data_IF_581890475135
#
_entry.id   IF_581890475135
#
_cell.length_a   1.000
_cell.length_b   1.000
_cell.length_c   1.000
_cell.angle_alpha   90.00
_cell.angle_beta   90.00
_cell.angle_gamma   90.00
#
_symmetry.space_group_name_H-M   'P 1'
#
loop_
_entity.id
_entity.type
_entity.pdbx_description
1 polymer ?
#
# COMPACT_ATOMS: atom_id res chain seq x y z
N UNK A 1 -70.63 68.40 28.10
CA UNK A 1 -70.05 68.61 26.78
C UNK A 1 -68.87 68.31 27.17
N UNK A 2 -68.13 68.16 26.03
CA UNK A 2 -66.66 67.70 25.80
C UNK A 2 -65.96 69.29 26.20
N UNK A 3 -66.11 69.85 26.36
CA UNK A 3 -64.89 71.41 26.47
C UNK A 3 -63.57 71.30 26.23
N UNK A 4 -62.56 71.05 24.85
CA UNK A 4 -61.58 70.99 24.94
C UNK A 4 -60.84 71.29 26.35
N UNK A 5 -59.79 70.13 27.15
CA UNK A 5 -59.39 71.08 28.04
C UNK A 5 -58.24 71.69 27.80
N UNK A 6 -58.03 72.10 26.28
CA UNK A 6 -56.63 73.13 25.86
C UNK A 6 -57.50 74.41 26.14
N UNK A 7 -58.58 74.70 26.02
CA UNK A 7 -59.22 75.92 26.31
C UNK A 7 -58.73 76.52 27.95
N UNK A 8 -58.25 75.82 28.70
CA UNK A 8 -58.25 76.32 29.84
C UNK A 8 -56.90 75.67 30.63
N UNK A 9 -56.07 74.75 29.64
CA UNK A 9 -55.04 74.40 29.56
C UNK A 9 -53.74 74.71 28.42
N UNK A 10 -54.24 75.86 28.59
CA UNK A 10 -53.36 76.80 27.59
C UNK A 10 -51.79 77.20 28.03
N UNK A 11 -51.68 77.28 28.74
CA UNK A 11 -50.02 77.69 29.93
C UNK A 11 -50.54 78.98 30.10
N UNK A 12 -51.40 79.89 29.87
CA UNK A 12 -51.82 81.05 30.77
C UNK A 12 -52.97 81.01 32.02
N UNK A 13 -53.83 80.41 31.25
CA UNK A 13 -55.25 80.23 32.45
C UNK A 13 -54.63 79.22 32.81
N UNK A 14 -54.46 77.90 32.65
CA UNK A 14 -54.13 76.63 33.58
C UNK A 14 -52.92 75.64 32.89
N UNK A 15 -51.86 75.10 33.26
CA UNK A 15 -50.68 73.96 32.82
C UNK A 15 -50.95 73.63 31.80
N UNK A 16 -50.41 74.44 30.93
CA UNK A 16 -50.36 73.52 29.01
C UNK A 16 -49.58 72.30 29.09
N UNK A 17 -49.39 71.80 27.88
CA UNK A 17 -48.50 70.86 27.31
C UNK A 17 -47.27 71.44 27.64
N UNK A 18 -46.10 70.87 28.46
CA UNK A 18 -44.61 71.26 28.03
C UNK A 18 -43.85 71.26 27.01
N UNK A 19 -43.07 72.12 27.19
CA UNK A 19 -42.06 71.82 25.88
C UNK A 19 -41.34 69.97 25.66
N UNK A 20 -41.91 69.34 26.46
CA UNK A 20 -41.05 68.23 26.85
C UNK A 20 -42.69 67.22 26.34
N UNK A 21 -43.75 67.73 26.43
CA UNK A 21 -44.43 66.74 26.02
C UNK A 21 -44.76 66.41 25.09
N UNK A 22 -45.26 64.70 24.47
CA UNK A 22 -45.45 64.24 23.40
C UNK A 22 -46.09 65.44 22.07
N UNK A 23 -45.74 65.22 21.27
CA UNK A 23 -46.19 65.90 20.13
C UNK A 23 -47.48 64.92 19.92
N UNK A 24 -48.98 66.11 20.39
CA UNK A 24 -50.19 65.26 20.55
C UNK A 24 -51.46 65.71 19.89
N UNK A 25 -52.06 65.41 19.64
CA UNK A 25 -53.44 66.48 19.16
C UNK A 25 -53.74 67.51 20.59
N UNK A 26 -55.02 68.05 20.28
CA UNK A 26 -55.18 68.80 21.28
C UNK A 26 -56.37 68.30 22.07
N UNK A 27 -57.09 67.41 21.81
CA UNK A 27 -57.39 66.16 22.60
C UNK A 27 -57.42 65.41 23.35
N UNK A 28 -57.14 66.51 24.89
CA UNK A 28 -56.41 65.48 25.67
C UNK A 28 -56.73 64.16 26.43
N UNK A 29 -58.06 64.00 26.43
CA UNK A 29 -58.79 62.51 26.73
C UNK A 29 -58.48 61.67 25.87
N UNK A 30 -57.44 61.22 24.84
CA UNK A 30 -56.96 60.19 23.92
C UNK A 30 -55.94 59.65 24.84
N UNK A 31 -55.61 60.32 25.43
CA UNK A 31 -53.95 60.21 26.18
C UNK A 31 -54.55 59.97 27.97
N UNK A 32 -55.08 61.46 28.10
CA UNK A 32 -55.45 61.73 30.25
C UNK A 32 -57.00 61.16 29.99
N UNK A 33 -56.65 60.50 31.71
CA UNK A 33 -58.77 60.56 32.15
C UNK A 33 -58.59 61.86 32.90
N UNK A 34 -59.95 62.17 33.10
CA UNK A 34 -59.82 63.35 34.39
C UNK A 34 -59.64 62.57 35.54
N UNK A 35 -60.09 61.31 35.88
CA UNK A 35 -60.15 60.50 37.04
C UNK A 35 -58.82 60.38 37.13
N UNK A 36 -57.77 60.13 36.39
CA UNK A 36 -56.30 59.47 36.53
C UNK A 36 -55.35 60.31 35.63
N UNK A 37 -54.65 61.62 35.59
CA UNK A 37 -54.44 62.12 34.49
C UNK A 37 -52.96 61.41 34.45
N UNK A 38 -52.11 60.99 35.02
CA UNK A 38 -50.91 60.05 34.89
C UNK A 38 -51.01 58.92 35.45
N UNK A 39 -50.56 57.66 34.78
CA UNK A 39 -49.83 57.71 33.36
C UNK A 39 -50.64 58.24 32.52
N UNK A 40 -49.80 58.88 31.60
CA UNK A 40 -51.18 58.66 30.19
C UNK A 40 -50.89 57.53 29.62
N UNK A 41 -52.02 57.02 28.62
CA UNK A 41 -52.09 55.74 27.87
C UNK A 41 -51.92 56.53 26.88
N UNK A 42 -50.77 55.75 25.80
CA UNK A 42 -50.16 56.12 24.68
C UNK A 42 -50.63 54.61 23.97
N UNK A 43 -51.59 54.95 22.97
CA UNK A 43 -51.03 54.06 21.78
C UNK A 43 -49.96 53.78 20.72
N UNK A 44 -50.19 52.65 20.19
CA UNK A 44 -48.23 52.72 19.46
C UNK A 44 -48.81 52.72 18.12
N UNK A 45 -50.43 52.19 18.24
CA UNK A 45 -50.53 51.54 16.52
C UNK A 45 -51.35 53.60 15.88
N UNK A 46 -51.42 54.06 16.12
CA UNK A 46 -51.57 55.82 16.22
C UNK A 46 -49.91 56.36 16.06
N UNK A 47 -49.20 55.52 16.41
CA UNK A 47 -47.50 56.59 16.28
C UNK A 47 -46.96 56.45 14.63
N UNK A 48 -46.70 57.90 13.90
CA UNK A 48 -46.32 58.31 13.40
C UNK A 48 -44.62 58.86 13.33
N UNK A 49 -43.88 58.29 12.06
CA UNK A 49 -42.45 58.86 12.41
C UNK A 49 -41.90 57.51 12.59
N UNK A 50 -40.06 58.19 12.46
CA UNK A 50 -39.40 56.96 13.62
C UNK A 50 -39.33 56.87 14.36
N UNK A 51 -39.30 55.84 15.31
CA UNK A 51 -39.22 55.02 17.01
C UNK A 51 -38.08 56.21 17.30
N UNK A 52 -37.20 56.11 16.76
CA UNK A 52 -35.89 56.53 17.47
C UNK A 52 -36.07 58.38 17.36
N UNK A 53 -37.36 58.86 16.95
CA UNK A 53 -37.67 60.57 17.22
C UNK A 53 -37.91 60.68 18.28
N UNK A 54 -39.13 59.71 19.03
CA UNK A 54 -39.66 59.23 20.31
C UNK A 54 -38.57 58.73 21.55
N UNK A 55 -38.23 57.63 21.25
CA UNK A 55 -37.21 56.87 21.74
C UNK A 55 -35.59 56.94 21.95
N UNK A 56 -35.40 58.65 22.28
CA UNK A 56 -34.02 58.79 22.21
C UNK A 56 -33.80 59.35 23.53
N UNK A 57 -33.99 58.52 24.72
CA UNK A 57 -33.65 59.10 26.41
C UNK A 57 -34.20 60.36 26.74
N UNK A 58 -34.89 61.06 26.36
CA UNK A 58 -35.37 62.46 26.76
C UNK A 58 -36.51 61.95 26.97
N UNK A 59 -37.21 61.90 25.25
CA UNK A 59 -38.57 61.95 25.81
C UNK A 59 -39.89 60.68 25.84
N UNK A 60 -38.94 59.52 25.49
CA UNK A 60 -39.18 57.96 26.28
C UNK A 60 -37.97 57.28 25.98
N UNK A 61 -37.90 56.37 26.91
CA UNK A 61 -36.86 55.06 26.67
C UNK A 61 -36.33 54.92 25.74
N UNK A 62 -34.51 55.10 25.37
CA UNK A 62 -34.30 55.44 23.88
C UNK A 62 -33.05 53.56 24.46
N UNK A 63 -32.14 53.60 23.29
CA UNK A 63 -32.06 52.44 23.68
C UNK A 63 -30.46 52.83 24.69
N UNK A 64 -30.18 51.60 25.45
CA UNK A 64 -29.57 51.09 26.56
C UNK A 64 -28.55 51.14 26.12
N UNK A 65 -27.53 51.22 27.08
CA UNK A 65 -25.92 50.98 26.57
C UNK A 65 -25.76 49.31 26.55
N UNK A 66 -26.70 48.41 26.51
CA UNK A 66 -26.64 47.21 26.56
C UNK A 66 -27.15 46.32 25.44
N UNK A 67 -27.84 47.76 24.52
CA UNK A 67 -28.58 47.24 23.22
C UNK A 67 -27.54 47.02 22.26
N UNK A 68 -27.78 46.12 21.04
CA UNK A 68 -26.93 45.80 20.34
C UNK A 68 -26.30 47.28 19.34
N UNK A 69 -25.46 47.73 18.78
CA UNK A 69 -24.87 48.35 17.86
C UNK A 69 -26.11 48.33 16.41
N UNK A 70 -27.28 48.98 16.25
CA UNK A 70 -27.94 48.99 15.09
C UNK A 70 -28.28 50.30 14.61
N UNK A 71 -28.53 50.13 13.62
CA UNK A 71 -29.13 51.33 12.76
C UNK A 71 -30.55 52.39 13.68
N UNK A 72 -31.29 52.92 13.57
CA UNK A 72 -32.32 54.09 13.94
C UNK A 72 -33.74 53.80 13.74
N UNK A 73 -33.51 52.90 12.62
CA UNK A 73 -34.35 51.88 11.94
C UNK A 73 -35.47 51.15 12.87
N UNK A 74 -36.17 51.36 14.23
CA UNK A 74 -36.27 50.05 15.38
C UNK A 74 -36.99 48.91 14.63
N UNK A 75 -38.02 49.11 13.75
CA UNK A 75 -38.89 48.19 12.79
C UNK A 75 -38.31 46.96 12.17
N UNK A 76 -36.75 47.30 12.41
CA UNK A 76 -36.16 46.13 11.68
C UNK A 76 -35.78 45.34 12.66
N UNK A 77 -35.94 44.97 14.08
CA UNK A 77 -36.16 44.46 14.60
C UNK A 77 -37.14 44.23 16.03
N UNK A 78 -37.87 44.91 16.10
CA UNK A 78 -39.06 45.65 17.13
C UNK A 78 -40.25 45.58 16.43
N UNK A 79 -41.40 45.20 17.00
CA UNK A 79 -42.65 45.58 16.58
C UNK A 79 -43.83 46.18 18.07
N UNK A 80 -44.61 46.83 17.96
CA UNK A 80 -45.21 47.73 18.26
C UNK A 80 -45.95 46.49 19.31
N UNK A 81 -46.42 45.29 18.98
CA UNK A 81 -47.07 44.40 19.55
C UNK A 81 -46.46 43.35 20.18
N UNK A 82 -44.91 43.20 19.72
CA UNK A 82 -43.86 42.35 20.55
C UNK A 82 -42.64 42.84 20.24
N UNK A 83 -42.37 44.11 21.54
CA UNK A 83 -41.44 44.99 21.52
C UNK A 83 -39.82 43.43 21.91
N UNK A 84 -40.30 42.73 22.44
CA UNK A 84 -39.38 41.54 23.59
C UNK A 84 -40.29 40.29 23.21
N UNK A 85 -40.01 39.34 22.91
CA UNK A 85 -38.63 39.06 21.76
C UNK A 85 -38.93 39.41 20.26
N UNK A 86 -37.64 39.90 20.53
CA UNK A 86 -37.56 40.27 19.02
C UNK A 86 -37.24 39.52 18.04
N UNK A 87 -37.84 39.88 16.47
CA UNK A 87 -37.12 38.91 14.80
C UNK A 87 -36.21 39.52 14.74
N UNK A 88 -34.97 38.89 14.06
CA UNK A 88 -33.79 39.33 14.04
C UNK A 88 -33.73 39.19 12.49
N UNK A 89 -33.49 39.38 11.88
CA UNK A 89 -32.90 39.52 10.11
C UNK A 89 -31.50 40.00 10.46
N UNK A 90 -30.56 38.51 9.61
CA UNK A 90 -29.23 38.68 9.39
C UNK A 90 -29.00 38.90 8.09
N UNK A 91 -29.41 39.27 7.16
CA UNK A 91 -29.59 40.36 6.53
C UNK A 91 -29.16 41.70 5.97
N UNK A 92 -29.98 41.93 7.12
CA UNK A 92 -29.30 43.62 7.49
C UNK A 92 -27.77 43.68 8.04
N UNK A 93 -27.40 43.16 8.64
CA UNK A 93 -26.54 42.96 9.53
C UNK A 93 -25.00 43.42 8.65
N UNK A 94 -24.31 44.34 8.56
CA UNK A 94 -22.79 44.90 8.24
C UNK A 94 -21.91 44.68 9.20
N UNK A 95 -22.11 44.53 10.61
CA UNK A 95 -21.18 43.59 11.29
C UNK A 95 -20.70 42.64 11.39
N UNK A 96 -18.95 42.00 12.06
CA UNK A 96 -18.80 41.07 11.70
C UNK A 96 -19.48 40.60 12.97
N UNK A 97 -20.08 39.15 12.29
CA UNK A 97 -20.74 37.55 13.44
C UNK A 97 -20.04 37.78 14.87
N UNK A 98 -18.73 37.83 15.19
CA UNK A 98 -18.12 37.81 16.35
C UNK A 98 -18.54 38.44 17.53
N UNK A 99 -18.57 40.01 16.87
CA UNK A 99 -19.25 40.65 17.61
C UNK A 99 -20.28 40.81 18.32
N UNK A 100 -21.11 39.87 17.46
CA UNK A 100 -22.38 39.59 18.48
C UNK A 100 -22.63 37.97 18.79
N UNK A 101 -21.99 37.22 18.12
CA UNK A 101 -21.58 35.95 19.03
C UNK A 101 -20.27 35.80 19.67
N UNK A 102 -20.33 36.27 20.67
CA UNK A 102 -19.15 36.64 21.40
C UNK A 102 -19.07 35.54 22.96
N UNK A 103 -20.64 34.86 22.82
CA UNK A 103 -20.76 34.16 24.03
C UNK A 103 -21.30 34.93 25.85
N UNK A 104 -21.00 36.27 25.18
CA UNK A 104 -22.29 37.09 26.37
C UNK A 104 -23.40 37.61 26.06
N UNK A 105 -23.12 38.39 24.53
CA UNK A 105 -24.26 39.30 23.81
C UNK A 105 -25.09 38.28 23.43
N UNK A 106 -24.69 37.01 22.46
CA UNK A 106 -25.31 36.15 21.70
C UNK A 106 -24.37 34.76 21.66
N UNK A 107 -25.00 33.70 21.62
CA UNK A 107 -24.12 31.96 21.40
C UNK A 107 -23.12 32.53 20.64
N UNK A 108 -21.90 32.53 21.08
CA UNK A 108 -20.64 32.30 20.31
C UNK A 108 -20.48 30.45 19.97
N UNK A 109 -18.73 30.57 19.40
CA UNK A 109 -18.31 29.24 19.21
C UNK A 109 -18.57 28.51 20.30
N UNK A 110 -18.90 27.39 20.28
CA UNK A 110 -18.70 25.87 21.42
C UNK A 110 -17.66 25.66 21.40
N UNK A 111 -17.57 25.22 22.70
CA UNK A 111 -16.13 24.26 22.80
C UNK A 111 -16.04 23.19 21.89
N UNK A 112 -16.67 22.69 21.09
CA UNK A 112 -16.94 21.44 19.92
C UNK A 112 -16.81 22.06 18.67
N UNK A 113 -16.76 23.92 19.23
CA UNK A 113 -16.44 24.04 17.22
C UNK A 113 -14.94 24.06 16.89
N UNK A 114 -14.82 23.68 15.68
CA UNK A 114 -13.17 23.45 14.83
C UNK A 114 -12.48 24.89 15.12
N UNK A 115 -11.55 24.87 15.20
CA UNK A 115 -10.36 25.20 15.58
C UNK A 115 -10.78 26.75 14.30
N UNK A 116 -10.86 27.93 14.24
CA UNK A 116 -11.33 28.53 12.74
C UNK A 116 -11.00 30.10 13.31
N UNK A 117 -10.71 30.83 12.32
CA UNK A 117 -11.06 32.32 12.06
C UNK A 117 -12.11 32.74 12.92
N UNK A 118 -12.17 34.11 12.89
CA UNK A 118 -13.72 34.84 13.41
C UNK A 118 -13.98 35.29 12.31
N UNK A 119 -14.05 34.77 11.29
CA UNK A 119 -14.78 35.25 9.93
C UNK A 119 -15.50 34.08 10.16
N UNK A 120 -17.48 34.44 10.34
CA UNK A 120 -18.02 32.77 10.24
C UNK A 120 -18.09 32.97 9.07
N UNK A 121 -18.32 33.89 8.06
CA UNK A 121 -19.03 33.72 6.18
C UNK A 121 -18.13 32.77 5.52
N UNK A 122 -16.81 32.27 6.13
CA UNK A 122 -15.81 31.43 5.47
C UNK A 122 -16.67 29.89 5.63
N UNK A 123 -17.26 29.63 6.26
CA UNK A 123 -18.15 28.61 6.72
C UNK A 123 -19.69 28.26 6.43
N UNK A 124 -20.48 29.24 6.97
CA UNK A 124 -21.07 29.83 7.36
C UNK A 124 -22.38 30.64 6.44
N UNK A 125 -23.43 30.71 6.44
CA UNK A 125 -24.26 31.54 5.36
C UNK A 125 -25.30 31.65 6.64
N UNK A 126 -25.87 33.15 6.41
CA UNK A 126 -26.76 33.63 7.74
C UNK A 126 -28.43 32.89 7.07
N UNK A 127 -28.58 32.33 5.45
CA UNK A 127 -29.49 31.25 5.23
C UNK A 127 -29.52 30.27 5.92
N UNK A 128 -28.19 29.19 5.90
CA UNK A 128 -28.61 27.93 5.77
C UNK A 128 -26.99 28.22 6.89
N UNK A 129 -27.17 27.93 8.44
CA UNK A 129 -25.98 27.89 9.38
C UNK A 129 -25.56 26.81 9.19
N UNK A 130 -26.57 26.04 9.82
CA UNK A 130 -25.90 24.62 9.36
C UNK A 130 -26.54 23.87 8.33
N UNK A 131 -26.31 22.81 7.65
CA UNK A 131 -24.47 22.33 7.84
C UNK A 131 -23.76 23.80 6.88
N UNK A 132 -22.34 24.09 8.26
CA UNK A 132 -21.57 24.82 7.17
C UNK A 132 -20.85 23.83 6.15
N UNK A 133 -20.27 24.82 5.19
CA UNK A 133 -19.07 24.28 4.12
C UNK A 133 -18.29 24.55 5.19
N UNK A 134 -16.85 23.14 4.76
CA UNK A 134 -15.42 23.82 4.94
C UNK A 134 -14.52 23.73 3.38
N UNK A 135 -13.80 24.42 3.51
CA UNK A 135 -12.68 23.90 2.31
C UNK A 135 -11.72 23.89 3.07
N UNK A 136 -10.65 22.89 2.57
CA UNK A 136 -9.53 22.25 3.13
C UNK A 136 -8.37 23.14 2.72
N UNK A 137 -8.75 23.66 1.99
CA UNK A 137 -7.38 24.81 1.72
C UNK A 137 -7.45 25.89 2.92
N UNK A 138 -8.39 25.97 3.05
CA UNK A 138 -7.90 26.83 4.33
C UNK A 138 -8.41 26.45 5.72
N UNK A 139 -7.63 24.92 5.83
CA UNK A 139 -7.31 23.54 7.24
C UNK A 139 -5.82 24.55 7.35
N UNK A 140 -5.74 24.54 8.54
CA UNK A 140 -4.46 24.99 9.10
C UNK A 140 -4.19 23.80 10.05
N UNK A 141 -2.61 23.80 10.49
CA UNK A 141 -2.45 22.75 11.49
C UNK A 141 -2.26 21.18 10.84
N UNK A 142 -2.09 19.82 11.77
CA UNK A 142 -1.72 19.02 11.26
C UNK A 142 -3.08 18.19 11.07
N UNK A 143 -3.65 17.50 9.94
CA UNK A 143 -5.17 16.90 9.60
C UNK A 143 -5.49 16.13 10.72
N UNK A 144 -4.79 15.05 11.17
CA UNK A 144 -4.58 14.36 12.62
C UNK A 144 -5.59 14.78 13.69
N UNK A 145 -5.36 16.26 13.99
CA UNK A 145 -5.93 17.19 14.94
C UNK A 145 -7.67 17.40 14.85
N UNK A 146 -8.03 17.10 13.42
CA UNK A 146 -9.67 16.96 13.44
C UNK A 146 -9.79 15.76 12.63
N UNK A 147 -9.00 15.17 12.01
CA UNK A 147 -9.66 13.17 11.57
C UNK A 147 -8.76 12.49 12.95
N UNK A 148 -9.57 12.32 13.66
CA UNK A 148 -9.46 11.76 14.99
C UNK A 148 -10.22 10.82 15.78
N UNK A 149 -11.38 10.79 14.88
CA UNK A 149 -12.27 9.94 14.90
C UNK A 149 -13.33 10.33 15.86
N UNK A 150 -13.22 11.49 16.19
CA UNK A 150 -14.52 12.06 17.01
C UNK A 150 -14.93 13.44 16.49
N UNK A 151 -13.90 14.00 16.27
CA UNK A 151 -14.12 15.84 15.68
C UNK A 151 -14.67 15.46 13.67
N UNK A 152 -14.03 14.16 13.37
CA UNK A 152 -13.98 14.21 11.80
C UNK A 152 -13.55 12.65 11.90
N UNK A 153 -14.26 12.16 10.71
CA UNK A 153 -14.12 10.63 10.26
C UNK A 153 -12.46 10.41 10.53
N UNK A 154 -11.75 9.71 11.04
CA UNK A 154 -10.08 9.31 11.23
C UNK A 154 -9.61 7.92 10.53
N UNK A 155 -8.24 8.06 11.02
CA UNK A 155 -7.59 6.86 9.58
C UNK A 155 -8.88 5.45 9.94
N UNK A 156 -9.58 4.84 9.36
CA UNK A 156 -10.53 3.39 9.19
C UNK A 156 -9.18 2.31 9.49
N UNK A 157 -9.69 1.21 10.59
CA UNK A 157 -9.00 0.09 11.03
C UNK A 157 -7.87 -0.16 9.86
N UNK A 158 -8.70 -0.14 8.59
CA UNK A 158 -7.81 -1.24 7.15
C UNK A 158 -7.25 0.24 6.57
N UNK A 159 -6.80 1.33 7.60
CA UNK A 159 -5.59 1.84 7.01
C UNK A 159 -4.22 1.06 6.99
N UNK A 160 -3.35 1.25 6.31
CA UNK A 160 -1.55 0.84 6.21
C UNK A 160 -1.17 1.92 7.90
N UNK A 161 -0.77 1.22 8.75
CA UNK A 161 -0.03 1.76 9.30
C UNK A 161 0.92 2.98 9.17
N UNK A 162 1.01 3.96 9.72
CA UNK A 162 1.50 5.28 8.87
C UNK A 162 1.44 6.07 10.26
N UNK A 163 2.60 7.04 9.87
CA UNK A 163 2.96 8.50 10.82
C UNK A 163 1.37 9.15 11.08
N UNK A 164 0.88 10.18 11.50
CA UNK A 164 0.33 11.40 11.78
C UNK A 164 0.33 12.26 10.54
N UNK A 165 1.20 12.29 9.83
CA UNK A 165 1.22 13.36 8.96
C UNK A 165 1.09 12.45 7.35
N UNK A 166 -0.37 12.73 7.18
CA UNK A 166 -1.22 12.88 6.46
C UNK A 166 -0.82 13.19 5.17
N UNK A 167 -0.08 14.41 4.81
CA UNK A 167 0.30 14.78 3.44
C UNK A 167 1.53 14.29 2.83
N UNK A 168 1.67 12.81 3.66
CA UNK A 168 3.24 12.07 3.25
C UNK A 168 2.08 11.21 2.18
N UNK A 169 1.15 11.23 1.99
CA UNK A 169 0.44 10.16 1.54
C UNK A 169 -0.87 11.07 0.50
N UNK A 170 -1.63 11.59 1.30
CA UNK A 170 -2.92 12.08 0.30
C UNK A 170 -2.24 13.65 0.30
N UNK A 171 -3.71 13.62 -0.63
CA UNK A 171 -3.82 15.51 -0.58
C UNK A 171 -5.28 15.61 -0.83
N UNK A 172 -5.66 17.52 -0.29
CA UNK A 172 -6.90 17.69 -0.39
C UNK A 172 -7.66 18.07 -1.74
N UNK A 173 -6.95 17.84 -2.91
CA UNK A 173 -7.53 18.03 -4.20
C UNK A 173 -7.86 16.16 -4.46
N UNK A 174 -6.64 15.23 -3.95
CA UNK A 174 -7.34 13.85 -4.37
C UNK A 174 -6.62 13.15 -3.25
N UNK A 175 -7.65 13.05 -2.83
CA UNK A 175 -7.15 12.00 -1.00
C UNK A 175 -7.49 10.28 -1.33
N UNK A 176 -8.14 10.11 -2.68
CA UNK A 176 -7.67 8.49 -2.99
C UNK A 176 -7.66 8.96 -4.82
N UNK A 177 -6.72 8.19 -4.99
CA UNK A 177 -5.75 7.15 -4.46
C UNK A 177 -4.87 8.04 -3.87
N UNK A 178 -4.09 7.56 -2.97
CA UNK A 178 -2.76 8.05 -2.49
C UNK A 178 -1.50 7.92 -2.78
N UNK A 179 -0.83 8.68 -2.83
CA UNK A 179 0.57 8.40 -3.19
C UNK A 179 1.70 7.74 -2.43
N UNK A 180 2.54 7.34 -2.91
CA UNK A 180 3.13 6.49 -1.40
C UNK A 180 4.57 6.30 -1.85
N UNK A 181 5.55 7.08 -1.19
CA UNK A 181 6.93 7.02 -0.88
C UNK A 181 7.71 5.91 0.24
N UNK A 182 7.85 5.15 -0.58
CA UNK A 182 8.37 4.13 0.75
C UNK A 182 9.76 4.88 1.29
N UNK A 183 10.44 5.52 1.10
CA UNK A 183 11.08 6.18 2.21
C UNK A 183 10.79 6.40 3.45
N UNK A 184 9.58 7.08 4.08
CA UNK A 184 8.41 7.33 4.62
C UNK A 184 7.61 6.09 5.19
N UNK A 185 8.19 4.74 5.03
CA UNK A 185 7.93 4.00 5.42
C UNK A 185 8.44 3.31 6.46
N UNK A 186 7.55 3.24 7.69
CA UNK A 186 8.47 2.04 8.63
C UNK A 186 7.89 0.85 8.98
N UNK A 187 8.36 0.19 8.60
CA UNK A 187 7.93 -1.35 8.71
C UNK A 187 8.75 -2.57 8.06
N UNK A 188 8.64 -3.95 8.09
CA UNK A 188 8.64 -4.94 6.89
C UNK A 188 7.85 -4.92 6.06
N UNK A 189 8.62 -5.42 5.13
CA UNK A 189 7.48 -4.94 3.45
C UNK A 189 6.83 -5.67 3.27
N UNK A 190 6.81 -7.13 3.74
CA UNK A 190 5.82 -8.00 4.27
C UNK A 190 4.40 -7.86 4.87
N UNK A 191 4.40 -6.57 5.74
CA UNK A 191 3.25 -6.42 6.10
C UNK A 191 2.75 -5.61 5.12
N UNK A 192 2.80 -4.99 4.11
CA UNK A 192 1.97 -4.54 3.02
C UNK A 192 1.90 -5.50 1.60
N UNK A 193 3.32 -5.86 1.74
CA UNK A 193 3.13 -6.94 0.13
C UNK A 193 3.22 -7.96 0.58
N UNK A 194 1.65 -8.54 1.32
CA UNK A 194 1.33 -9.95 1.64
C UNK A 194 0.17 -10.58 0.36
N UNK A 195 0.10 -9.84 -0.46
CA UNK A 195 -1.32 -9.96 -1.70
C UNK A 195 -2.40 -9.28 -1.62
N UNK A 196 -2.94 -8.88 -0.54
CA UNK A 196 -4.27 -8.65 -0.29
C UNK A 196 -4.10 -6.91 0.05
N UNK A 197 -3.10 -6.68 0.82
CA UNK A 197 -2.82 -5.36 0.62
C UNK A 197 -2.18 -4.05 -0.51
N UNK A 198 -1.18 -5.26 -0.69
CA UNK A 198 -0.32 -4.82 -2.08
C UNK A 198 0.42 -5.95 -2.62
N UNK A 199 0.59 -6.13 -3.75
CA UNK A 199 1.42 -7.23 -4.38
C UNK A 199 2.57 -8.26 -3.84
N UNK A 200 2.23 -9.54 -3.28
CA UNK A 200 3.41 -9.72 -2.73
C UNK A 200 3.81 -10.59 -3.49
N UNK A 201 4.52 -11.67 -2.87
CA UNK A 201 5.33 -12.95 -3.53
C UNK A 201 4.98 -13.22 -4.82
N UNK A 202 5.04 -13.61 -5.77
CA UNK A 202 4.49 -14.34 -6.84
C UNK A 202 4.50 -16.06 -6.56
N UNK A 203 3.75 -16.67 -7.19
CA UNK A 203 4.29 -18.33 -7.23
C UNK A 203 5.63 -18.34 -7.64
N UNK A 204 5.85 -17.59 -8.61
CA UNK A 204 7.74 -17.83 -9.43
C UNK A 204 9.05 -16.83 -8.59
N UNK A 205 8.17 -16.68 -7.03
CA UNK A 205 9.29 -16.05 -6.29
C UNK A 205 10.38 -17.27 -5.99
N UNK A 206 11.71 -16.81 -5.57
CA UNK A 206 12.24 -17.61 -5.36
C UNK A 206 12.15 -18.00 -4.01
N UNK A 207 12.34 -19.53 -3.23
CA UNK A 207 11.84 -19.55 -1.33
C UNK A 207 12.67 -18.56 -0.98
N UNK A 208 12.38 -17.64 0.08
CA UNK A 208 13.06 -16.76 0.67
C UNK A 208 12.19 -16.46 2.04
N UNK A 209 13.42 -15.57 2.74
CA UNK A 209 13.05 -15.02 4.22
C UNK A 209 11.84 -13.69 3.53
N UNK A 210 11.09 -13.09 4.66
CA UNK A 210 10.33 -12.08 4.68
C UNK A 210 11.21 -11.03 4.70
N UNK A 211 12.72 -10.83 4.99
CA UNK A 211 13.65 -9.90 4.31
C UNK A 211 13.78 -9.26 3.32
N UNK A 212 12.86 -8.20 2.37
CA UNK A 212 12.97 -8.13 0.84
C UNK A 212 14.39 -7.26 0.64
N UNK A 213 14.91 -6.83 1.85
CA UNK A 213 16.06 -6.01 1.56
C UNK A 213 17.32 -6.79 1.31
N UNK A 214 17.37 -7.59 1.17
CA UNK A 214 18.33 -8.51 0.94
C UNK A 214 18.47 -8.91 -0.30
N UNK A 215 17.61 -9.21 -1.15
CA UNK A 215 17.79 -8.77 -2.09
C UNK A 215 16.64 -8.10 -3.47
N UNK A 216 16.41 -7.07 -2.85
CA UNK A 216 15.65 -5.93 -3.37
C UNK A 216 15.84 -4.34 -3.12
N UNK A 217 15.93 -3.56 -3.92
CA UNK A 217 16.06 -1.80 -3.45
C UNK A 217 14.70 -1.58 -4.24
N UNK A 218 14.00 -0.63 -2.89
CA UNK A 218 13.40 0.43 -3.27
C UNK A 218 13.52 1.54 -4.32
N UNK A 219 14.24 1.64 -4.75
CA UNK A 219 14.56 2.56 -5.81
C UNK A 219 14.73 1.44 -7.21
N UNK A 220 15.00 0.55 -7.20
CA UNK A 220 15.27 -0.45 -7.83
C UNK A 220 14.72 -2.05 -7.81
N UNK A 221 13.20 -1.96 -8.06
CA UNK A 221 12.41 -3.47 -7.24
C UNK A 221 13.35 -4.79 -8.02
N UNK A 222 13.74 -4.26 -9.04
CA UNK A 222 14.12 -5.81 -10.37
C UNK A 222 14.90 -5.01 -11.26
N UNK A 223 16.09 -5.62 -11.75
CA UNK A 223 16.81 -6.94 -10.80
C UNK A 223 16.83 -6.59 -9.43
N UNK A 224 16.52 -8.21 -9.15
CA UNK A 224 17.03 -8.31 -7.72
C UNK A 224 18.15 -8.80 -7.17
N UNK A 225 18.97 -8.45 -6.92
CA UNK A 225 20.25 -9.15 -6.08
C UNK A 225 20.16 -10.77 -5.94
N UNK A 226 21.16 -11.50 -6.13
CA UNK A 226 21.27 -12.77 -5.33
C UNK A 226 22.07 -13.60 -5.38
N UNK A 227 22.96 -13.78 -4.44
CA UNK A 227 24.22 -14.72 -4.03
C UNK A 227 23.88 -15.98 -3.81
N UNK A 228 24.74 -16.44 -4.85
CA UNK A 228 24.26 -18.20 -5.19
C UNK A 228 25.01 -18.73 -4.35
N UNK A 229 26.45 -18.25 -3.38
CA UNK A 229 26.80 -18.73 -2.63
C UNK A 229 26.19 -19.13 -1.25
N UNK A 230 24.87 -18.36 -1.16
CA UNK A 230 24.43 -18.23 0.09
C UNK A 230 22.62 -19.84 -0.60
N UNK A 231 22.59 -20.19 -1.14
CA UNK A 231 22.38 -21.33 -1.93
C UNK A 231 22.37 -22.12 -1.59
N UNK A 232 21.40 -22.78 -0.78
CA UNK A 232 21.95 -24.44 0.04
C UNK A 232 20.93 -25.67 -0.56
N UNK A 233 20.18 -24.84 -1.80
CA UNK A 233 19.17 -25.75 -2.82
C UNK A 233 19.88 -26.46 -3.83
N UNK A 234 19.22 -27.47 -4.22
CA UNK A 234 19.45 -28.52 -6.10
C UNK A 234 19.46 -26.90 -6.67
N UNK A 235 20.35 -26.96 -7.72
CA UNK A 235 20.14 -26.05 -8.24
C UNK A 235 18.66 -26.32 -9.58
N UNK A 236 18.71 -27.63 -9.64
CA UNK A 236 17.63 -27.59 -10.54
C UNK A 236 16.01 -27.06 -9.87
N UNK A 237 15.91 -27.07 -8.29
CA UNK A 237 14.51 -26.60 -7.79
C UNK A 237 14.22 -24.94 -8.09
N UNK A 238 15.07 -24.00 -8.53
CA UNK A 238 15.41 -22.98 -8.81
C UNK A 238 15.37 -23.04 -10.29
N UNK A 239 16.44 -23.50 -11.35
CA UNK A 239 16.62 -23.92 -12.86
C UNK A 239 15.60 -24.76 -13.32
N UNK A 240 14.48 -24.44 -13.24
CA UNK A 240 12.97 -24.98 -14.07
C UNK A 240 12.31 -24.30 -15.28
N UNK A 241 12.86 -23.31 -15.62
CA UNK A 241 12.46 -22.75 -16.68
C UNK A 241 11.41 -22.08 -16.12
N UNK A 242 10.71 -22.15 -14.90
CA UNK A 242 9.71 -20.89 -14.34
C UNK A 242 9.81 -20.16 -13.61
N UNK A 243 11.33 -20.52 -12.70
CA UNK A 243 11.63 -19.76 -11.70
C UNK A 243 13.18 -18.68 -11.78
N UNK A 244 13.93 -19.75 -12.37
CA UNK A 244 15.02 -19.18 -13.46
C UNK A 244 15.41 -20.21 -14.47
N UNK A 245 16.24 -19.44 -15.05
CA UNK A 245 16.61 -19.84 -16.51
C UNK A 245 17.15 -21.45 -16.62
N UNK A 246 16.61 -22.32 -17.09
CA UNK A 246 16.75 -23.68 -16.65
C UNK A 246 17.85 -24.55 -17.97
N UNK A 247 17.58 -25.96 -17.99
CA UNK A 247 18.44 -26.42 -19.44
C UNK A 247 18.31 -25.77 -20.69
N UNK A 248 18.88 -24.89 -21.30
CA UNK A 248 18.75 -24.39 -22.66
C UNK A 248 18.85 -25.05 -23.91
N UNK A 249 18.63 -24.84 -24.71
CA UNK A 249 18.24 -25.92 -26.12
C UNK A 249 19.78 -25.83 -26.65
N UNK A 250 19.79 -27.70 -26.69
CA UNK A 250 21.26 -27.75 -26.91
C UNK A 250 21.92 -28.38 -25.61
N UNK A 251 21.27 -27.99 -24.53
CA UNK A 251 22.03 -28.88 -23.23
C UNK A 251 22.39 -30.31 -23.13
N UNK A 252 23.06 -31.14 -23.23
CA UNK A 252 23.15 -32.22 -22.75
C UNK A 252 21.74 -32.82 -21.64
N UNK A 253 21.10 -33.87 -22.45
CA UNK A 253 20.24 -34.65 -22.02
C UNK A 253 20.41 -35.57 -20.72
N UNK A 254 20.44 -35.06 -19.16
CA UNK A 254 20.83 -35.67 -18.22
C UNK A 254 19.60 -35.42 -16.89
N UNK A 255 19.54 -36.52 -16.41
CA UNK A 255 18.83 -36.22 -14.59
C UNK A 255 19.28 -35.86 -13.75
N UNK A 256 20.92 -36.20 -14.02
CA UNK A 256 21.88 -35.36 -12.87
C UNK A 256 21.81 -34.06 -12.52
N UNK A 257 22.01 -33.32 -11.22
CA UNK A 257 22.06 -32.52 -10.75
C UNK A 257 23.34 -30.90 -11.68
N UNK A 258 22.51 -29.89 -11.73
CA UNK A 258 23.62 -29.10 -12.15
C UNK A 258 25.01 -29.54 -11.75
N UNK A 259 24.86 -29.37 -10.38
CA UNK A 259 26.57 -29.21 -9.50
C UNK A 259 27.67 -30.23 -9.65
N UNK A 260 27.29 -31.60 -10.51
CA UNK A 260 28.20 -32.64 -11.13
C UNK A 260 28.65 -32.25 -11.96
N UNK A 261 28.50 -31.14 -12.67
CA UNK A 261 29.27 -30.28 -14.25
C UNK A 261 29.24 -28.98 -14.08
N UNK A 262 28.53 -28.54 -13.54
CA UNK A 262 28.59 -26.86 -13.12
C UNK A 262 29.59 -26.15 -11.74
N UNK A 263 29.60 -25.42 -11.81
CA UNK A 263 30.01 -24.87 -10.35
C UNK A 263 29.61 -22.86 -10.55
N UNK A 264 29.18 -22.18 -9.37
CA UNK A 264 28.60 -20.89 -9.43
C UNK A 264 29.81 -20.08 -9.14
N UNK A 265 31.31 -20.46 -9.52
CA UNK A 265 32.23 -19.82 -10.14
C UNK A 265 32.66 -19.61 -11.11
N UNK A 266 32.06 -20.88 -11.88
CA UNK A 266 32.53 -20.94 -13.33
C UNK A 266 31.56 -21.80 -14.01
N UNK A 267 30.64 -21.53 -14.13
CA UNK A 267 29.43 -21.96 -14.60
C UNK A 267 29.52 -22.37 -16.27
N UNK A 268 30.66 -21.88 -17.36
CA UNK A 268 31.00 -22.88 -18.41
C UNK A 268 32.45 -22.20 -18.38
N UNK A 269 33.20 -22.82 -19.28
CA UNK A 269 32.97 -24.44 -19.29
C UNK A 269 32.77 -25.52 -18.21
N UNK A 270 32.16 -26.52 -18.27
CA UNK A 270 31.83 -27.65 -17.17
C UNK A 270 32.73 -27.82 -16.63
N UNK A 271 32.90 -28.40 -15.17
CA UNK A 271 33.98 -29.23 -14.29
C UNK A 271 34.38 -30.62 -15.32
N UNK A 272 35.48 -30.90 -15.26
CA UNK A 272 35.85 -32.17 -15.81
C UNK A 272 34.94 -33.48 -14.97
N UNK A 273 33.93 -33.96 -15.44
CA UNK A 273 33.19 -35.03 -15.02
C UNK A 273 33.83 -36.53 -14.66
N UNK A 274 34.07 -37.08 -14.34
CA UNK A 274 34.81 -38.33 -13.88
C UNK A 274 33.67 -39.31 -13.15
N UNK A 275 33.40 -40.54 -13.99
CA UNK A 275 32.92 -41.79 -13.61
C UNK A 275 33.62 -42.57 -12.56
N UNK A 276 32.43 -42.76 -11.18
CA UNK A 276 33.10 -43.04 -10.37
C UNK A 276 32.73 -44.69 -9.85
N UNK A 277 31.65 -45.25 -11.64
CA UNK A 277 31.35 -46.79 -11.65
C UNK A 277 32.77 -47.34 -11.45
N UNK A 278 32.67 -48.84 -10.75
CA UNK A 278 33.89 -49.37 -11.04
C UNK A 278 34.09 -50.22 -12.79
N UNK A 279 33.31 -50.09 -13.23
CA UNK A 279 32.72 -50.67 -14.77
C UNK A 279 34.00 -49.48 -15.78
N UNK A 280 34.42 -48.25 -15.36
CA UNK A 280 34.94 -47.66 -16.12
C UNK A 280 36.24 -46.81 -15.07
N UNK A 281 37.33 -48.08 -15.17
CA UNK A 281 38.60 -47.91 -14.37
C UNK A 281 39.11 -46.84 -15.18
N UNK A 282 40.71 -46.41 -14.38
CA UNK A 282 42.03 -45.76 -15.11
C UNK A 282 41.30 -44.16 -16.00
N UNK A 283 42.26 -44.80 -17.05
CA UNK A 283 41.24 -43.42 -17.49
C UNK A 283 40.15 -43.88 -18.36
N UNK A 284 39.38 -44.49 -18.20
CA UNK A 284 38.10 -44.09 -18.67
C UNK A 284 36.92 -43.71 -17.99
N UNK A 285 37.55 -43.44 -16.65
CA UNK A 285 36.68 -42.30 -15.57
C UNK A 285 36.70 -40.95 -15.96
N UNK A 286 37.93 -40.49 -16.81
CA UNK A 286 38.19 -38.98 -16.57
C UNK A 286 39.19 -38.51 -17.71
N UNK A 287 39.55 -39.44 -18.70
CA UNK A 287 40.75 -39.43 -19.34
C UNK A 287 40.09 -39.02 -21.03
N UNK A 288 38.59 -39.54 -20.96
CA UNK A 288 38.46 -39.77 -22.27
C UNK A 288 36.99 -38.39 -22.68
N UNK A 289 37.02 -37.92 -23.52
CA UNK A 289 36.22 -37.09 -23.89
C UNK A 289 34.84 -37.73 -23.85
N UNK A 290 33.46 -37.04 -23.67
CA UNK A 290 32.57 -37.73 -23.51
C UNK A 290 31.81 -37.93 -24.36
N UNK A 291 31.89 -36.80 -25.83
CA UNK A 291 31.52 -37.83 -27.04
C UNK A 291 31.97 -39.36 -27.52
N UNK A 292 32.98 -39.42 -26.83
CA UNK A 292 33.96 -41.31 -27.29
C UNK A 292 32.92 -41.69 -26.48
N UNK A 293 31.92 -41.32 -25.75
CA UNK A 293 30.93 -42.91 -25.01
C UNK A 293 29.29 -42.70 -25.13
N UNK A 294 29.60 -40.91 -25.05
CA UNK A 294 28.24 -40.44 -25.41
C UNK A 294 27.94 -39.64 -26.87
N UNK A 295 27.43 -40.20 -27.94
CA UNK A 295 27.60 -40.00 -29.07
C UNK A 295 25.99 -39.97 -29.62
N UNK A 296 25.10 -39.41 -28.85
CA UNK A 296 23.95 -38.78 -28.88
C UNK A 296 23.91 -37.97 -28.15
N UNK A 297 22.89 -36.75 -27.83
CA UNK A 297 22.98 -35.82 -26.53
C UNK A 297 22.37 -36.56 -24.96
N UNK A 298 22.69 -37.56 -25.05
CA UNK A 298 22.11 -38.15 -23.62
C UNK A 298 23.01 -38.61 -22.52
N UNK A 299 22.95 -38.81 -21.02
CA UNK A 299 23.45 -39.21 -20.87
C UNK A 299 23.87 -40.80 -20.67
N UNK A 300 22.92 -41.71 -21.63
CA UNK A 300 23.26 -43.07 -21.48
C UNK A 300 24.70 -43.54 -22.82
N UNK A 301 25.10 -44.19 -22.24
CA UNK A 301 26.26 -44.07 -23.03
C UNK A 301 25.88 -45.17 -24.48
N UNK A 302 26.75 -44.96 -25.83
CA UNK A 302 26.08 -45.46 -27.31
C UNK A 302 27.13 -47.05 -27.08
N UNK A 303 26.67 -48.28 -26.80
CA UNK A 303 26.62 -49.58 -26.69
C UNK A 303 27.16 -49.62 -28.32
N UNK A 304 27.86 -50.47 -28.78
CA UNK A 304 27.87 -50.60 -30.49
C UNK A 304 27.11 -52.03 -30.06
N UNK A 305 27.38 -52.93 -29.32
CA UNK A 305 27.63 -54.19 -29.30
C UNK A 305 26.31 -54.51 -28.20
N UNK A 306 25.10 -54.25 -28.42
CA UNK A 306 24.54 -54.45 -26.64
C UNK A 306 23.87 -55.32 -26.18
N UNK A 307 23.86 -56.31 -26.86
CA UNK A 307 24.16 -58.05 -26.41
C UNK A 307 25.08 -58.14 -25.51
N UNK A 308 26.47 -57.13 -25.78
CA UNK A 308 27.30 -57.66 -24.23
C UNK A 308 27.55 -56.64 -23.36
N UNK A 309 26.19 -55.65 -23.32
CA UNK A 309 25.89 -54.75 -21.57
C UNK A 309 26.26 -55.92 -20.40
N UNK A 310 26.77 -55.45 -19.35
CA UNK A 310 27.12 -53.54 -19.51
C UNK A 310 28.85 -54.24 -19.56
N UNK A 311 29.33 -55.39 -20.18
CA UNK A 311 30.69 -55.57 -20.12
C UNK A 311 31.60 -54.81 -21.04
N UNK A 312 32.75 -54.93 -20.89
CA UNK A 312 33.73 -54.28 -22.10
C UNK A 312 33.25 -54.25 -23.43
N UNK A 313 33.54 -55.74 -23.37
CA UNK A 313 32.77 -56.14 -24.98
C UNK A 313 31.76 -55.77 -25.77
N UNK A 314 30.72 -54.99 -24.95
CA UNK A 314 29.81 -54.06 -25.53
C UNK A 314 30.29 -52.74 -25.86
N UNK A 315 31.48 -52.25 -26.02
CA UNK A 315 31.47 -51.13 -26.97
C UNK A 315 33.29 -51.95 -27.70
N UNK A 316 33.88 -52.91 -27.25
CA UNK A 316 34.81 -53.54 -27.74
C UNK A 316 35.14 -54.52 -28.49
N UNK A 317 33.86 -55.65 -28.53
CA UNK A 317 33.48 -56.72 -29.47
C UNK A 317 33.87 -56.82 -31.26
N UNK A 318 34.12 -55.21 -31.34
CA UNK A 318 35.01 -55.32 -32.81
C UNK A 318 36.47 -55.16 -32.90
N UNK A 319 36.51 -55.19 -31.73
CA UNK A 319 38.55 -54.81 -31.41
C UNK A 319 38.85 -56.25 -31.03
N UNK A 320 38.10 -57.60 -30.56
CA UNK A 320 38.28 -58.54 -29.94
C UNK A 320 38.80 -59.71 -31.44
N UNK A 321 40.52 -59.93 -31.23
CA UNK A 321 41.13 -60.68 -32.20
C UNK A 321 40.96 -62.31 -31.80
N UNK A 322 40.39 -62.93 -32.20
CA UNK A 322 39.73 -64.73 -31.62
C UNK A 322 41.31 -65.14 -32.00
N UNK A 323 41.87 -64.82 -33.25
CA UNK A 323 43.47 -65.30 -32.57
C UNK A 323 44.34 -65.76 -31.73
N UNK A 324 44.22 -64.99 -31.14
CA UNK A 324 44.98 -64.39 -29.66
C UNK A 324 44.64 -65.19 -28.49
N UNK A 325 43.28 -65.35 -28.46
CA UNK A 325 42.80 -66.18 -27.11
C UNK A 325 42.51 -67.57 -28.08
N UNK A 326 43.67 -68.25 -28.12
CA UNK A 326 43.14 -69.76 -28.21
C UNK A 326 42.90 -70.72 -26.64
N UNK A 327 42.39 -71.44 -26.82
CA UNK A 327 41.62 -72.40 -25.68
C UNK A 327 42.79 -73.59 -25.75
N UNK A 328 43.25 -74.19 -27.10
CA UNK A 328 43.76 -75.75 -27.55
C UNK A 328 44.24 -75.08 -28.65
N UNK A 329 45.50 -75.86 -29.54
CA UNK A 329 46.06 -75.73 -30.52
C UNK A 329 45.85 -77.12 -31.06
N UNK A 330 45.11 -78.39 -30.73
CA UNK A 330 44.70 -79.41 -31.39
C UNK A 330 43.87 -80.44 -30.59
N UNK A 331 42.46 -80.54 -31.39
CA UNK A 331 41.90 -79.49 -32.21
C UNK A 331 41.81 -77.73 -31.94
N UNK A 332 41.79 -76.90 -33.06
CA UNK A 332 42.51 -75.68 -32.53
C UNK A 332 41.26 -75.30 -32.49
N UNK A 333 41.23 -74.86 -30.89
CA UNK A 333 39.78 -74.13 -30.22
C UNK A 333 40.26 -72.72 -30.05
N UNK A 334 39.21 -71.41 -30.04
CA UNK A 334 39.07 -70.24 -29.59
C UNK A 334 37.89 -70.08 -28.45
N UNK A 335 38.58 -69.41 -27.36
CA UNK A 335 37.37 -68.42 -27.20
C UNK A 335 36.84 -67.44 -27.79
N UNK A 336 35.37 -67.46 -27.76
CA UNK A 336 34.60 -66.54 -28.40
C UNK A 336 34.30 -65.27 -27.14
N UNK A 337 34.12 -63.68 -27.79
CA UNK A 337 34.04 -62.90 -27.22
C UNK A 337 32.74 -62.73 -26.08
N UNK A 338 31.95 -63.29 -25.79
CA UNK A 338 30.82 -63.42 -25.00
C UNK A 338 31.64 -64.71 -23.80
N UNK A 339 31.86 -65.13 -24.28
CA UNK A 339 33.42 -66.21 -22.85
C UNK A 339 34.07 -65.23 -22.65
N UNK A 340 34.46 -63.78 -22.89
CA UNK A 340 35.66 -63.15 -22.44
C UNK A 340 35.20 -61.97 -22.56
N UNK A 341 33.93 -61.53 -22.51
CA UNK A 341 33.43 -60.08 -22.28
C UNK A 341 33.86 -58.77 -21.59
N UNK A 342 34.53 -59.58 -20.60
CA UNK A 342 35.00 -58.28 -19.57
C UNK A 342 36.44 -57.91 -19.88
N UNK A 343 36.90 -58.79 -20.90
CA UNK A 343 38.07 -58.43 -21.38
C UNK A 343 39.37 -58.31 -20.27
N UNK A 344 39.34 -57.83 -18.99
CA UNK A 344 39.77 -57.67 -18.12
C UNK A 344 39.84 -59.35 -17.47
N UNK A 345 39.71 -60.17 -17.57
CA UNK A 345 39.53 -61.78 -17.12
C UNK A 345 40.57 -62.68 -17.12
N UNK A 346 40.53 -63.33 -16.03
CA UNK A 346 41.72 -64.53 -16.34
C UNK A 346 41.33 -65.35 -17.28
N UNK A 347 42.01 -66.16 -18.51
CA UNK A 347 42.10 -67.01 -19.15
C UNK A 347 42.99 -68.31 -19.22
N UNK A 348 42.83 -69.25 -19.71
CA UNK A 348 43.21 -70.30 -19.72
C UNK A 348 43.77 -71.13 -21.15
N UNK A 349 44.82 -71.46 -20.94
CA UNK A 349 45.07 -72.75 -22.25
C UNK A 349 44.92 -73.83 -21.72
N UNK A 350 44.51 -74.90 -22.41
CA UNK A 350 44.65 -76.45 -21.86
C UNK A 350 45.44 -77.48 -22.53
N UNK A 351 45.62 -78.24 -22.02
CA UNK A 351 46.64 -79.61 -22.87
C UNK A 351 45.81 -80.24 -24.12
N UNK A 352 44.18 -80.25 -23.90
CA UNK A 352 43.65 -80.60 -25.20
C UNK A 352 42.08 -80.32 -25.13
N UNK A 353 41.49 -81.14 -25.98
CA UNK A 353 40.07 -80.49 -26.29
C UNK A 353 39.00 -80.90 -25.08
N UNK A 354 39.43 -81.81 -23.90
CA UNK A 354 38.62 -81.55 -22.99
C UNK A 354 38.55 -80.72 -21.91
N UNK A 355 39.24 -79.74 -21.73
CA UNK A 355 39.23 -78.63 -21.18
C UNK A 355 39.53 -78.80 -19.98
N UNK A 356 39.73 -80.31 -19.24
CA UNK A 356 39.49 -80.30 -17.65
C UNK A 356 41.25 -80.01 -17.37
N UNK A 357 42.21 -80.44 -17.89
CA UNK A 357 43.83 -80.29 -17.34
C UNK A 357 44.45 -78.23 -18.03
N UNK A 358 44.40 -77.48 -17.22
CA UNK A 358 45.16 -76.05 -17.73
C UNK A 358 46.64 -76.33 -18.06
N UNK A 359 47.33 -76.06 -19.64
CA UNK A 359 48.51 -76.38 -19.70
C UNK A 359 49.15 -74.68 -18.70
N UNK A 360 48.34 -73.74 -19.24
CA UNK A 360 48.91 -72.37 -18.91
C UNK A 360 47.57 -71.19 -18.54
N UNK A 361 48.10 -70.68 -17.07
CA UNK A 361 46.87 -69.40 -17.21
C UNK A 361 47.48 -68.03 -17.68
N UNK A 362 46.51 -67.32 -18.07
CA UNK A 362 46.87 -65.89 -19.03
C UNK A 362 46.46 -65.55 -17.49
N UNK A 363 46.91 -64.26 -16.85
CA UNK A 363 46.64 -62.77 -16.25
C UNK A 363 46.86 -61.91 -16.79
N UNK A 364 45.72 -61.10 -16.63
CA UNK A 364 46.12 -59.73 -16.83
C UNK A 364 46.83 -58.86 -17.97
N UNK A 365 46.22 -59.15 -18.89
CA UNK A 365 47.06 -59.27 -20.57
C UNK A 365 46.28 -57.82 -21.20
N UNK A 366 45.01 -57.34 -20.22
CA UNK A 366 44.41 -56.65 -20.51
C UNK A 366 43.62 -55.22 -19.46
N UNK A 367 44.85 -54.26 -19.43
CA UNK A 367 44.23 -53.86 -18.66
C UNK A 367 43.75 -53.01 -19.02
N UNK A 368 42.70 -52.17 -17.82
CA UNK A 368 42.17 -50.74 -18.40
C UNK A 368 42.38 -49.81 -17.90
N UNK A 369 43.71 -49.71 -17.36
CA UNK A 369 44.25 -48.40 -16.81
C UNK A 369 45.35 -48.41 -17.67
N UNK A 370 46.00 -48.92 -18.70
CA UNK A 370 47.14 -49.01 -19.11
C UNK A 370 46.73 -48.49 -20.82
N UNK A 371 45.54 -48.01 -20.85
CA UNK A 371 45.81 -47.05 -22.25
C UNK A 371 45.99 -48.38 -23.24
N UNK A 372 46.44 -49.45 -23.25
CA UNK A 372 46.33 -50.38 -24.55
C UNK A 372 44.99 -51.70 -24.01
N UNK A 373 43.83 -51.44 -24.86
CA UNK A 373 42.87 -52.60 -25.58
C UNK A 373 43.06 -52.30 -27.15
#
# INVERSE_FOLDING_TARGET
>A
TTGQCVNCHNGSTASGKTPTHIASSNVCEECHRTSSWTPARFDHSSAAGLCSTCHNGSSATGKTGSHITSSNVCDECHTTSAWIPTSFDHSAVSAQCSNCHNGSSATGKTGTHITSSNVCDECHTTSAWIPASFDHASASGQCSNCHNGSTATGKPGTHISSSNICDECHTTNAWTPAGFNHDSVSGQCSNCHNGSTATGKTGSHIASSNICDECHSTNAWIPASFDHASASNQCSSCHNGSIATGKTGGHFVTTMQCSECHSTNSWVPTRRYSHTASTYPGDHNSGVVCLNCHQSNTQTATWTSGGYRPDCAGCHASDYEANEHKKVDSPRLYYTVGELRDCAGSCHRYTDSSLTTIERTRNSKHDANDGGF
#
